data_IF_208959020176
#
_entry.id   IF_208959020176
#
_cell.length_a   1.000
_cell.length_b   1.000
_cell.length_c   1.000
_cell.angle_alpha   90.00
_cell.angle_beta   90.00
_cell.angle_gamma   90.00
#
_symmetry.space_group_name_H-M   'P 1'
#
loop_
_entity.id
_entity.type
_entity.pdbx_description
1 polymer ?
#
# COMPACT_ATOMS: atom_id res chain seq x y z
N UNK A 1 9.26 -22.98 -4.01
CA UNK A 1 10.82 -23.00 -2.54
C UNK A 1 9.75 -22.00 -1.59
N UNK A 2 9.39 -22.23 -0.78
CA UNK A 2 8.54 -21.68 0.34
C UNK A 2 10.21 -21.00 0.98
N UNK A 3 10.42 -19.51 0.25
CA UNK A 3 11.22 -18.51 1.84
C UNK A 3 11.04 -18.54 2.91
N UNK A 4 11.71 -19.44 3.85
CA UNK A 4 11.50 -19.36 5.19
C UNK A 4 11.87 -17.83 5.74
N UNK A 5 10.82 -17.13 6.66
CA UNK A 5 11.21 -15.59 6.65
C UNK A 5 12.69 -15.81 7.61
N UNK A 6 13.73 -15.10 7.04
CA UNK A 6 15.07 -14.83 7.61
C UNK A 6 14.37 -13.56 8.96
N UNK A 7 14.37 -14.49 10.35
CA UNK A 7 14.56 -13.91 11.19
C UNK A 7 15.38 -12.87 11.33
N UNK A 8 15.27 -11.76 11.40
CA UNK A 8 15.85 -10.39 10.91
C UNK A 8 15.55 -10.43 12.67
N UNK A 9 16.97 -9.50 12.82
CA UNK A 9 17.09 -9.86 14.41
C UNK A 9 15.98 -8.04 15.02
N UNK A 10 15.34 -8.29 16.25
CA UNK A 10 14.55 -7.21 16.42
C UNK A 10 14.73 -6.01 16.18
N UNK A 11 14.61 -5.05 16.04
CA UNK A 11 15.30 -3.39 16.45
C UNK A 11 15.17 -3.19 17.59
N UNK A 12 16.72 -2.53 17.65
CA UNK A 12 17.02 -2.16 19.01
C UNK A 12 16.16 -0.67 19.47
N UNK A 13 15.99 -0.90 21.11
CA UNK A 13 15.23 0.89 21.78
C UNK A 13 16.17 1.64 20.84
N UNK A 14 15.02 2.95 20.94
CA UNK A 14 16.10 4.26 20.71
C UNK A 14 15.51 4.57 18.93
N UNK A 15 16.13 5.65 18.41
CA UNK A 15 15.58 6.52 17.34
C UNK A 15 16.34 5.75 16.22
N UNK A 16 15.37 5.02 15.40
CA UNK A 16 15.84 4.47 14.09
C UNK A 16 16.22 6.00 12.70
N UNK A 17 16.94 5.11 11.75
CA UNK A 17 17.04 5.93 10.32
C UNK A 17 16.92 4.82 9.66
N UNK A 18 16.37 5.40 8.49
CA UNK A 18 16.55 4.81 7.09
C UNK A 18 16.63 5.60 6.19
N UNK A 19 17.54 5.31 4.74
CA UNK A 19 18.06 6.34 3.98
C UNK A 19 17.97 5.15 3.04
N UNK A 20 17.61 6.15 1.39
CA UNK A 20 17.13 5.58 0.51
C UNK A 20 18.17 6.65 -0.25
N UNK A 21 18.85 6.00 -1.48
CA UNK A 21 19.12 7.21 -2.29
C UNK A 21 18.47 6.74 -3.70
N UNK A 22 17.50 7.72 -4.64
CA UNK A 22 17.25 7.20 -5.57
C UNK A 22 17.05 8.70 -6.99
N UNK A 23 17.11 8.11 -8.22
CA UNK A 23 16.78 9.41 -8.78
C UNK A 23 14.78 9.46 -9.45
N UNK A 24 14.20 10.37 -9.33
CA UNK A 24 13.00 10.31 -9.77
C UNK A 24 12.74 10.23 -11.17
N UNK A 25 13.58 10.54 -12.00
CA UNK A 25 13.54 10.27 -13.78
C UNK A 25 15.25 9.48 -13.55
N UNK A 26 15.48 9.05 -14.70
CA UNK A 26 16.68 8.65 -15.43
C UNK A 26 17.15 9.49 -15.85
N UNK A 27 16.60 10.89 -16.07
CA UNK A 27 17.13 12.54 -16.70
C UNK A 27 17.32 12.96 -15.38
N UNK A 28 17.10 12.89 -14.02
CA UNK A 28 17.26 13.35 -13.15
C UNK A 28 17.96 13.42 -12.22
N UNK A 29 19.09 14.11 -11.24
CA UNK A 29 19.78 14.03 -10.66
C UNK A 29 19.14 13.20 -9.35
N UNK A 30 20.20 12.72 -8.63
CA UNK A 30 19.76 11.67 -7.52
C UNK A 30 19.75 12.63 -6.08
N UNK A 31 18.18 12.26 -5.69
CA UNK A 31 17.94 12.89 -4.11
C UNK A 31 17.99 11.76 -3.20
N UNK A 32 17.75 12.11 -1.99
CA UNK A 32 18.00 11.21 -0.54
C UNK A 32 16.65 11.31 0.30
N UNK A 33 16.08 10.11 0.69
CA UNK A 33 14.77 9.62 0.76
C UNK A 33 15.25 9.34 2.73
N UNK A 34 14.07 10.01 3.42
CA UNK A 34 15.13 9.61 4.98
C UNK A 34 13.95 9.34 5.44
N UNK A 35 13.87 8.22 6.02
CA UNK A 35 12.51 8.04 7.06
C UNK A 35 13.27 8.03 8.37
N UNK A 36 12.46 8.37 9.44
CA UNK A 36 12.87 8.42 10.88
C UNK A 36 11.65 8.04 11.85
N UNK A 37 12.44 7.38 12.50
CA UNK A 37 11.65 6.20 13.84
C UNK A 37 12.18 6.24 14.88
N UNK A 38 11.03 5.36 15.63
CA UNK A 38 11.21 5.42 16.92
C UNK A 38 11.08 3.89 17.63
N UNK A 39 11.89 3.41 17.99
CA UNK A 39 10.99 1.88 18.85
C UNK A 39 11.33 2.43 20.66
N UNK A 40 10.01 2.05 21.12
CA UNK A 40 9.98 2.16 21.98
C UNK A 40 9.87 0.78 23.33
N UNK A 41 10.80 0.25 24.12
CA UNK A 41 11.13 -0.53 25.06
C UNK A 41 11.09 -2.06 24.56
N UNK A 42 11.31 -2.91 24.96
CA UNK A 42 11.91 -4.37 25.10
C UNK A 42 10.91 -5.40 24.83
N UNK A 43 9.75 -4.88 25.04
CA UNK A 43 8.10 -6.34 25.54
C UNK A 43 7.86 -6.55 23.84
N UNK A 44 8.14 -7.59 23.76
CA UNK A 44 7.83 -8.66 22.50
C UNK A 44 6.42 -8.03 22.05
N UNK A 45 5.88 -7.36 22.26
CA UNK A 45 4.38 -6.32 21.54
C UNK A 45 4.41 -5.47 21.03
N UNK A 46 6.02 -4.61 21.30
CA UNK A 46 5.63 -2.96 21.19
C UNK A 46 5.99 -3.21 19.48
N UNK A 47 4.85 -1.44 19.24
CA UNK A 47 5.17 -1.28 18.07
C UNK A 47 6.03 -0.06 17.61
N UNK A 48 7.27 -0.21 16.67
CA UNK A 48 7.86 0.63 15.51
C UNK A 48 6.98 1.64 15.49
N UNK A 49 7.39 2.70 15.63
CA UNK A 49 7.21 4.04 15.18
C UNK A 49 8.03 5.06 13.87
N UNK A 50 6.84 5.34 12.71
CA UNK A 50 7.79 6.06 11.82
C UNK A 50 7.35 7.57 12.03
N UNK A 51 8.43 8.13 12.34
CA UNK A 51 8.60 9.26 12.89
C UNK A 51 8.04 10.82 12.25
N UNK A 52 8.35 9.99 10.99
CA UNK A 52 8.80 11.05 9.73
C UNK A 52 9.28 10.77 8.87
N UNK A 53 9.14 11.93 7.54
CA UNK A 53 10.06 11.94 6.11
C UNK A 53 10.24 12.89 5.81
N UNK A 54 11.55 12.97 5.31
CA UNK A 54 12.24 14.22 4.76
C UNK A 54 13.21 13.59 3.07
N UNK A 55 13.09 14.44 2.28
CA UNK A 55 13.40 13.97 1.47
C UNK A 55 14.64 15.30 0.57
N UNK A 56 15.76 15.36 0.43
CA UNK A 56 16.73 16.21 -0.03
C UNK A 56 17.13 16.36 -1.22
N UNK A 57 17.44 17.04 -1.84
CA UNK A 57 17.88 17.46 -3.72
C UNK A 57 19.46 17.00 -3.64
N UNK A 58 20.04 17.07 -4.76
CA UNK A 58 21.14 16.67 -5.34
C UNK A 58 22.25 17.98 -4.37
N UNK A 59 21.46 18.94 -4.02
CA UNK A 59 22.17 20.19 -3.00
C UNK A 59 22.24 19.93 -1.45
N UNK A 60 21.73 18.88 -1.07
CA UNK A 60 21.24 18.84 0.07
C UNK A 60 20.03 19.79 0.72
N UNK A 61 19.43 20.36 0.18
CA UNK A 61 18.16 21.27 0.37
C UNK A 61 17.33 20.21 0.69
N UNK A 62 15.94 20.63 1.69
CA UNK A 62 15.20 19.66 2.11
C UNK A 62 13.88 19.86 0.93
N UNK A 63 13.53 19.53 0.21
CA UNK A 63 12.50 19.59 -0.64
C UNK A 63 10.83 19.03 -0.45
N UNK A 64 10.78 17.94 0.82
CA UNK A 64 10.12 17.43 1.44
C UNK A 64 9.95 17.03 2.85
N UNK A 65 9.17 17.64 3.81
CA UNK A 65 9.27 17.70 5.06
C UNK A 65 8.60 17.38 6.08
N UNK A 66 8.04 16.10 6.41
CA UNK A 66 7.04 15.40 6.78
C UNK A 66 6.64 14.79 8.19
N UNK A 67 6.25 15.91 9.51
CA UNK A 67 6.10 14.82 10.95
C UNK A 67 5.16 14.69 11.40
N UNK A 68 5.03 13.34 11.41
CA UNK A 68 4.35 12.29 12.07
C UNK A 68 4.04 12.51 13.59
N UNK A 69 5.09 12.82 14.53
CA UNK A 69 5.13 12.89 15.84
C UNK A 69 3.78 13.46 16.43
N UNK A 70 3.39 12.53 17.09
CA UNK A 70 2.60 13.29 17.92
C UNK A 70 2.92 13.02 20.17
N UNK A 71 1.93 13.54 20.34
CA UNK A 71 2.10 13.50 21.75
C UNK A 71 0.63 12.96 22.49
N UNK A 72 1.08 11.75 23.35
CA UNK A 72 -0.46 11.22 23.49
C UNK A 72 0.32 10.05 25.13
N UNK A 73 -0.23 10.70 26.00
CA UNK A 73 -0.76 10.44 27.44
C UNK A 73 1.54 10.75 28.07
N UNK A 74 1.33 12.29 27.22
CA UNK A 74 3.04 12.41 28.05
C UNK A 74 4.37 11.48 27.11
N UNK A 75 4.32 10.71 26.38
CA UNK A 75 4.55 9.87 25.20
C UNK A 75 5.17 10.33 23.61
N UNK A 76 5.85 10.85 23.34
CA UNK A 76 5.64 10.96 21.84
C UNK A 76 6.27 9.53 21.31
N UNK A 77 4.88 9.49 20.63
CA UNK A 77 4.65 8.66 19.11
C UNK A 77 4.45 8.89 17.65
N UNK A 78 4.62 8.12 16.90
CA UNK A 78 3.96 8.56 15.49
C UNK A 78 2.96 7.16 14.75
N UNK A 79 3.06 7.21 13.42
CA UNK A 79 2.59 6.28 12.92
C UNK A 79 2.83 4.71 13.25
N UNK A 80 2.44 3.62 13.68
CA UNK A 80 2.19 2.37 14.12
C UNK A 80 3.21 1.82 12.85
N UNK A 81 4.21 0.96 13.48
CA UNK A 81 4.92 0.26 12.07
C UNK A 81 5.31 -1.15 12.75
N UNK A 82 5.07 -2.23 11.85
CA UNK A 82 5.42 -3.89 12.32
C UNK A 82 6.66 -3.49 12.40
N UNK A 83 7.15 -4.53 14.01
CA UNK A 83 8.72 -4.26 14.02
C UNK A 83 9.46 -5.25 12.73
N UNK A 84 8.34 -6.03 11.64
CA UNK A 84 9.73 -6.86 10.86
C UNK A 84 9.83 -5.63 9.74
N UNK A 85 8.98 -4.76 9.27
CA UNK A 85 9.35 -3.93 8.47
C UNK A 85 10.02 -2.28 9.17
N UNK A 86 10.44 -2.33 10.59
CA UNK A 86 11.26 -1.19 10.83
C UNK A 86 12.67 -0.73 9.99
N UNK A 87 12.75 -2.13 9.50
CA UNK A 87 14.32 -1.53 8.61
C UNK A 87 14.30 -0.70 7.23
N UNK A 88 12.75 -0.22 6.88
CA UNK A 88 12.49 0.75 5.71
C UNK A 88 11.74 1.47 6.17
N UNK A 89 10.89 1.09 7.13
CA UNK A 89 9.41 1.72 7.64
C UNK A 89 8.74 1.70 6.93
N UNK A 90 8.37 1.29 5.71
CA UNK A 90 7.66 0.96 4.57
C UNK A 90 8.11 2.04 3.62
N UNK A 91 8.94 2.73 4.00
CA UNK A 91 9.20 3.74 2.29
C UNK A 91 9.45 2.82 1.57
N UNK A 92 9.39 3.97 0.54
CA UNK A 92 9.48 3.19 -0.90
C UNK A 92 9.69 4.71 -1.97
N UNK A 93 10.04 4.72 -2.85
CA UNK A 93 10.41 5.64 -4.27
C UNK A 93 9.94 5.10 -5.19
N UNK A 94 8.96 4.93 -6.03
CA UNK A 94 8.06 4.05 -7.25
C UNK A 94 7.55 4.95 -7.36
N UNK A 95 7.32 4.76 -9.06
CA UNK A 95 6.49 5.55 -9.55
C UNK A 95 5.04 4.90 -9.55
N UNK A 96 4.12 5.38 -8.96
CA UNK A 96 2.47 5.06 -8.59
C UNK A 96 1.02 5.70 -9.32
N UNK A 97 1.71 6.76 -10.10
CA UNK A 97 0.79 7.27 -11.16
C UNK A 97 1.29 7.00 -12.44
N UNK A 98 1.99 6.61 -12.94
CA UNK A 98 2.52 5.28 -13.86
C UNK A 98 2.88 6.53 -15.05
N UNK A 99 3.32 7.80 -14.73
CA UNK A 99 3.52 8.77 -15.42
C UNK A 99 5.30 8.84 -15.91
N UNK A 100 5.90 7.45 -15.46
CA UNK A 100 7.54 7.52 -15.88
C UNK A 100 8.18 8.38 -14.56
N UNK A 101 7.84 9.12 -13.67
CA UNK A 101 8.75 9.43 -12.61
C UNK A 101 8.18 8.54 -10.69
N UNK A 102 9.43 8.61 -10.35
CA UNK A 102 8.97 7.85 -9.36
C UNK A 102 8.51 8.83 -8.08
N UNK A 103 7.56 8.50 -7.28
CA UNK A 103 7.16 9.13 -6.35
C UNK A 103 7.49 8.72 -5.04
N UNK A 104 7.38 9.18 -3.31
CA UNK A 104 7.65 8.82 -2.05
C UNK A 104 6.10 8.42 -1.57
N UNK A 105 6.26 7.02 -1.31
CA UNK A 105 5.18 6.49 -0.24
C UNK A 105 5.87 6.04 1.38
N UNK A 106 5.27 5.83 2.27
CA UNK A 106 5.59 5.65 3.27
C UNK A 106 4.37 4.87 4.39
N UNK A 107 4.56 4.16 5.05
CA UNK A 107 3.91 3.38 5.90
C UNK A 107 3.14 4.26 6.67
N UNK A 108 1.85 4.69 6.67
CA UNK A 108 0.71 5.67 7.39
C UNK A 108 0.25 4.37 8.87
N UNK A 109 -0.23 4.27 8.89
CA UNK A 109 -0.90 3.06 9.76
C UNK A 109 -1.06 1.41 8.67
N UNK A 110 -1.18 0.56 10.38
CA UNK A 110 -1.49 -0.98 9.86
C UNK A 110 -2.55 -1.22 11.29
N UNK A 111 -3.36 -2.32 10.77
CA UNK A 111 -4.61 -2.57 11.59
C UNK A 111 -5.70 -3.93 11.19
N UNK A 112 -6.41 -3.80 12.42
CA UNK A 112 -7.40 -4.80 11.67
C UNK A 112 -6.88 -6.34 11.87
N UNK A 113 -7.95 -7.34 11.47
CA UNK A 113 -7.69 -8.91 11.86
C UNK A 113 -6.17 -9.61 10.85
N UNK A 114 -6.25 -9.04 9.93
CA UNK A 114 -5.76 -8.99 8.69
C UNK A 114 -4.35 -8.23 8.63
N UNK A 115 -3.93 -7.52 9.72
CA UNK A 115 -2.81 -6.61 9.58
C UNK A 115 -2.64 -5.90 8.43
N UNK A 116 -4.11 -5.23 7.45
CA UNK A 116 -3.84 -4.07 6.88
C UNK A 116 -3.02 -2.76 6.60
N UNK A 117 -2.55 -2.42 5.84
CA UNK A 117 -1.84 -1.72 5.72
C UNK A 117 -2.18 -0.16 4.33
N UNK A 118 -1.83 0.92 5.24
CA UNK A 118 -2.09 2.45 4.50
C UNK A 118 -0.48 2.81 3.98
N UNK A 119 -1.17 3.89 3.35
CA UNK A 119 0.93 4.71 3.16
C UNK A 119 0.20 5.63 3.26
N UNK A 120 0.70 6.90 3.27
CA UNK A 120 0.67 8.20 2.85
C UNK A 120 1.97 8.25 1.39
N UNK A 121 1.25 9.38 0.41
CA UNK A 121 1.88 9.46 -0.90
C UNK A 121 1.89 10.67 -1.14
N UNK A 122 3.02 11.18 -1.68
CA UNK A 122 3.67 12.25 -2.13
C UNK A 122 3.91 12.29 -3.70
N UNK A 123 3.01 12.56 -4.58
CA UNK A 123 3.63 12.93 -6.05
C UNK A 123 4.39 14.00 -6.71
N UNK A 124 5.62 13.13 -7.48
CA UNK A 124 6.02 14.01 -8.39
C UNK A 124 5.54 15.20 -9.06
N UNK A 125 5.74 16.35 -8.76
CA UNK A 125 5.26 17.18 -10.57
C UNK A 125 5.88 17.55 -10.99
N UNK A 126 6.32 17.28 -11.94
CA UNK A 126 7.07 17.79 -13.19
C UNK A 126 7.58 19.24 -13.43
N UNK A 127 6.25 19.93 -13.17
CA UNK A 127 6.01 21.46 -13.67
C UNK A 127 6.44 22.23 -12.68
N UNK A 128 5.92 22.07 -11.79
CA UNK A 128 7.14 22.64 -10.00
C UNK A 128 7.83 22.06 -9.49
N UNK A 129 8.42 21.05 -10.10
CA UNK A 129 9.50 20.16 -9.41
C UNK A 129 9.35 20.18 -7.79
N UNK A 130 8.71 19.75 -7.28
CA UNK A 130 7.89 19.50 -6.19
C UNK A 130 6.94 18.46 -6.06
N UNK A 131 7.08 17.69 -4.90
CA UNK A 131 6.13 16.51 -4.09
C UNK A 131 4.83 17.16 -3.55
N UNK A 132 3.92 16.50 -4.03
CA UNK A 132 2.47 16.93 -3.63
C UNK A 132 1.84 15.72 -2.48
N UNK A 133 1.29 15.90 -1.66
CA UNK A 133 0.57 14.87 -1.14
C UNK A 133 -0.81 14.07 -2.02
N UNK A 134 -0.79 12.86 -2.11
CA UNK A 134 -1.90 12.16 -3.09
C UNK A 134 -3.04 11.90 -1.13
N UNK A 135 -4.27 12.37 -1.06
CA UNK A 135 -5.27 11.70 0.01
C UNK A 135 -5.57 10.91 -0.47
N UNK A 136 -5.90 10.27 -2.13
CA UNK A 136 -6.69 9.14 -2.61
C UNK A 136 -5.90 8.03 -2.58
N UNK A 137 -4.53 8.52 -2.55
CA UNK A 137 -3.32 6.97 -2.56
C UNK A 137 -3.56 6.63 -0.88
N UNK A 138 -3.72 7.41 0.19
CA UNK A 138 -3.73 6.92 1.19
C UNK A 138 -5.37 6.55 2.04
N UNK A 139 -5.74 6.24 0.94
CA UNK A 139 -7.42 5.49 0.95
C UNK A 139 -7.38 4.26 0.53
N UNK A 140 -6.05 3.76 -0.34
CA UNK A 140 -6.16 2.43 -0.53
C UNK A 140 -5.44 1.41 0.21
N UNK A 141 -6.37 0.41 0.40
CA UNK A 141 -5.50 -0.84 1.55
C UNK A 141 -5.08 -1.43 0.82
N UNK A 142 -3.68 -2.32 1.24
CA UNK A 142 -2.78 -3.25 0.61
C UNK A 142 -2.90 -2.94 -0.46
N UNK A 143 -2.19 -1.88 -1.21
CA UNK A 143 -1.81 -1.52 -2.61
C UNK A 143 -0.39 -2.31 -3.04
N UNK A 144 -1.13 -2.64 -4.21
CA UNK A 144 0.02 -3.67 -5.41
C UNK A 144 0.06 -2.92 -6.21
N UNK A 145 1.09 -2.92 -6.84
CA UNK A 145 1.15 -1.88 -8.04
C UNK A 145 1.27 -2.72 -9.27
N UNK A 146 0.72 -2.61 -10.72
CA UNK A 146 1.02 -3.20 -11.78
C UNK A 146 0.95 -2.41 -12.60
N UNK A 147 2.31 -2.11 -13.25
CA UNK A 147 3.04 -1.10 -14.17
C UNK A 147 2.66 -1.01 -15.48
N UNK A 148 2.33 -2.86 -15.57
CA UNK A 148 1.86 -3.52 -16.75
C UNK A 148 0.42 -3.28 -17.15
N UNK A 149 -0.31 -2.88 -15.93
CA UNK A 149 -1.95 -2.39 -16.76
C UNK A 149 -2.20 -1.37 -15.67
N UNK A 150 -0.85 -0.35 -15.62
CA UNK A 150 -1.12 0.93 -14.87
C UNK A 150 -2.59 0.82 -14.24
N UNK A 151 -2.60 -0.09 -13.14
CA UNK A 151 -3.33 0.23 -11.84
C UNK A 151 -2.38 -0.24 -10.84
N UNK A 152 -3.65 -0.37 -9.42
CA UNK A 152 -3.13 -0.48 -8.42
C UNK A 152 -4.80 -1.47 -7.93
N UNK A 153 -3.78 -2.70 -7.07
CA UNK A 153 -4.76 -3.37 -6.66
C UNK A 153 -4.99 -3.03 -5.15
N UNK A 154 -6.18 -3.74 -4.60
CA UNK A 154 -6.12 -3.53 -3.12
C UNK A 154 -7.12 -4.19 -2.68
N UNK A 155 -6.82 -5.38 -1.83
CA UNK A 155 -7.06 -6.75 -1.07
C UNK A 155 -7.14 -6.28 0.11
N UNK A 156 -8.13 -5.59 0.79
CA UNK A 156 -8.16 -5.47 2.24
C UNK A 156 -9.84 -6.42 2.98
N UNK A 157 -9.72 -7.24 3.72
CA UNK A 157 -10.74 -7.98 4.38
C UNK A 157 -10.72 -7.97 5.83
N UNK A 158 -12.10 -8.05 6.23
CA UNK A 158 -12.03 -8.03 7.39
C UNK A 158 -12.37 -9.64 7.71
N UNK A 159 -12.95 -10.28 7.10
CA UNK A 159 -13.63 -11.72 7.49
C UNK A 159 -13.25 -12.97 6.28
N UNK A 160 -13.30 -14.05 7.28
CA UNK A 160 -13.11 -15.20 6.88
C UNK A 160 -13.62 -16.01 5.58
N UNK A 161 -14.94 -15.03 4.76
CA UNK A 161 -15.50 -15.22 3.70
C UNK A 161 -15.37 -14.04 2.56
N UNK A 162 -14.29 -13.35 2.86
CA UNK A 162 -14.43 -12.58 1.56
C UNK A 162 -13.08 -12.18 0.91
N UNK A 163 -13.53 -12.60 -0.38
CA UNK A 163 -11.90 -12.69 -1.09
C UNK A 163 -12.50 -11.86 -2.80
N UNK A 164 -12.73 -10.72 -2.22
CA UNK A 164 -13.34 -9.46 -3.49
C UNK A 164 -12.11 -8.34 -3.56
N UNK A 165 -12.30 -7.77 -4.11
CA UNK A 165 -11.14 -6.12 -4.05
C UNK A 165 -11.62 -5.68 -4.90
N UNK A 166 -10.73 -4.01 -4.48
CA UNK A 166 -10.66 -3.29 -5.49
C UNK A 166 -9.41 -3.09 -6.56
N UNK A 167 -9.92 -2.60 -7.61
CA UNK A 167 -8.96 -2.00 -8.96
C UNK A 167 -8.87 -0.59 -8.96
N UNK A 168 -7.95 0.17 -8.62
CA UNK A 168 -7.83 1.89 -8.50
C UNK A 168 -7.18 2.09 -9.96
N UNK A 169 -7.41 3.26 -10.94
CA UNK A 169 -6.64 3.66 -11.54
C UNK A 169 -6.45 5.75 -11.19
N UNK A 170 -5.44 5.98 -11.46
CA UNK A 170 -4.92 7.46 -11.80
C UNK A 170 -5.80 8.05 -12.73
N UNK A 171 -6.52 9.05 -12.21
CA UNK A 171 -7.78 9.87 -13.29
C UNK A 171 -7.85 11.17 -12.57
N UNK A 172 -7.62 12.11 -13.73
CA UNK A 172 -7.97 13.34 -13.17
C UNK A 172 -6.85 14.31 -11.79
N UNK A 173 -5.74 13.34 -11.46
CA UNK A 173 -4.95 13.87 -10.45
C UNK A 173 -5.39 13.07 -8.78
N UNK A 174 -5.87 11.78 -9.22
CA UNK A 174 -6.73 11.17 -8.17
C UNK A 174 -6.65 9.83 -8.35
N UNK A 175 -6.69 9.15 -7.54
CA UNK A 175 -6.95 7.10 -7.47
C UNK A 175 -8.75 7.17 -7.47
N UNK A 176 -9.12 6.57 -8.78
CA UNK A 176 -10.48 6.39 -8.24
C UNK A 176 -10.47 4.98 -8.80
N UNK A 177 -11.87 4.51 -8.06
CA UNK A 177 -11.90 2.81 -7.81
C UNK A 177 -12.60 2.73 -9.58
N UNK A 178 -11.99 1.80 -10.38
CA UNK A 178 -12.25 1.90 -11.45
C UNK A 178 -13.40 0.37 -11.52
N UNK A 179 -12.41 -0.86 -10.71
CA UNK A 179 -13.54 -2.12 -10.75
C UNK A 179 -13.73 -2.34 -8.94
N UNK A 180 -15.12 -2.94 -8.75
CA UNK A 180 -15.26 -3.82 -7.38
C UNK A 180 -15.89 -4.80 -6.97
N UNK A 181 -15.02 -5.70 -6.91
CA UNK A 181 -15.77 -7.09 -7.07
C UNK A 181 -16.39 -6.95 -5.22
N UNK A 182 -17.23 -7.27 -5.13
CA UNK A 182 -17.98 -7.82 -3.59
C UNK A 182 -18.20 -9.12 -3.20
N UNK A 183 -17.99 -9.90 -2.02
CA UNK A 183 -17.84 -11.00 -2.02
C UNK A 183 -18.62 -11.63 -0.51
N UNK A 184 -19.11 -12.49 -0.04
CA UNK A 184 -19.74 -13.21 0.93
C UNK A 184 -20.12 -14.79 0.78
N UNK A 185 -20.28 -14.43 1.99
CA UNK A 185 -21.19 -16.48 2.08
C UNK A 185 -22.33 -16.71 1.06
N UNK A 186 -22.91 -15.71 0.53
CA UNK A 186 -24.70 -15.73 0.20
C UNK A 186 -24.13 -15.58 -1.55
N UNK A 187 -23.11 -14.60 -2.24
CA UNK A 187 -23.04 -14.28 -3.29
C UNK A 187 -21.56 -13.38 -3.46
N UNK A 188 -22.00 -12.57 -4.44
CA UNK A 188 -20.81 -12.16 -5.47
C UNK A 188 -21.63 -10.82 -6.00
N UNK A 189 -21.04 -9.24 -6.05
CA UNK A 189 -21.93 -8.45 -6.90
C UNK A 189 -20.32 -7.65 -7.29
N UNK A 190 -20.05 -7.57 -8.70
CA UNK A 190 -19.08 -7.07 -9.64
C UNK A 190 -19.72 -5.60 -9.61
N UNK A 191 -18.98 -4.46 -9.75
CA UNK A 191 -19.07 -3.11 -10.10
C UNK A 191 -18.05 -2.42 -11.11
N UNK A 192 -18.64 -1.77 -11.83
CA UNK A 192 -17.28 -1.19 -12.89
C UNK A 192 -17.84 0.42 -13.11
N UNK A 193 -16.90 1.20 -13.11
CA UNK A 193 -16.97 3.07 -13.36
C UNK A 193 -17.60 2.89 -14.40
N UNK A 194 -18.58 3.34 -15.04
CA UNK A 194 -19.23 3.75 -16.46
C UNK A 194 -19.74 4.90 -16.12
N UNK A 195 -19.04 6.09 -17.15
CA UNK A 195 -20.06 7.66 -17.07
C UNK A 195 -19.88 8.24 -15.72
N UNK A 196 -18.75 7.81 -14.35
CA UNK A 196 -18.48 8.44 -13.45
C UNK A 196 -19.64 7.92 -12.55
N UNK A 197 -19.71 6.68 -12.74
CA UNK A 197 -20.86 6.21 -11.54
C UNK A 197 -20.65 4.85 -11.83
N UNK A 198 -20.15 4.34 -10.43
CA UNK A 198 -19.85 2.73 -10.38
C UNK A 198 -21.51 2.39 -10.57
N UNK A 199 -21.70 1.30 -11.53
CA UNK A 199 -22.76 0.70 -12.34
C UNK A 199 -22.51 -1.10 -11.76
N UNK A 200 -23.32 -2.05 -10.84
CA UNK A 200 -23.41 -3.11 -11.68
C UNK A 200 -23.40 -4.17 -12.56
N UNK A 201 -22.35 -4.93 -13.28
CA UNK A 201 -22.13 -5.39 -14.46
C UNK A 201 -22.42 -7.03 -13.91
N UNK A 202 -21.97 -7.39 -13.05
CA UNK A 202 -22.63 -8.85 -12.46
C UNK A 202 -23.25 -8.86 -11.07
N UNK A 203 -23.92 -10.19 -10.75
CA UNK A 203 -24.44 -10.10 -9.11
C UNK A 203 -24.96 -11.69 -9.70
N UNK A 204 -24.42 -12.47 -8.51
CA UNK A 204 -24.56 -13.75 -8.59
C UNK A 204 -24.90 -14.11 -6.79
N UNK A 205 -25.94 -14.86 -6.61
CA UNK A 205 -26.20 -15.80 -5.20
C UNK A 205 -25.94 -16.76 -5.69
N UNK A 206 -25.44 -17.39 -4.27
CA UNK A 206 -25.22 -18.83 -4.10
C UNK A 206 -26.16 -19.58 -4.24
N UNK A 207 -26.97 -18.99 -3.27
CA UNK A 207 -28.44 -19.90 -2.20
C UNK A 207 -27.72 -21.16 -1.54
N UNK A 208 -28.41 -22.29 -1.80
CA UNK A 208 -27.52 -23.45 -0.86
C UNK A 208 -26.73 -24.12 -1.31
N UNK A 209 -26.51 -23.78 -2.77
CA UNK A 209 -25.98 -24.67 -3.69
C UNK A 209 -24.46 -24.29 -3.68
N UNK A 210 -23.62 -25.12 -2.72
CA UNK A 210 -22.06 -24.62 -2.90
C UNK A 210 -21.37 -24.68 -4.41
N UNK A 211 -21.61 -25.25 -5.65
CA UNK A 211 -20.54 -25.59 -6.44
C UNK A 211 -21.26 -23.91 -7.12
N UNK A 212 -22.07 -23.39 -7.11
CA UNK A 212 -21.83 -22.07 -7.45
C UNK A 212 -20.47 -21.17 -6.77
N UNK A 213 -20.25 -21.26 -5.89
CA UNK A 213 -19.37 -20.33 -5.21
C UNK A 213 -17.84 -20.82 -6.23
N UNK A 214 -17.44 -22.43 -5.93
CA UNK A 214 -16.67 -22.78 -6.42
C UNK A 214 -16.49 -22.84 -7.75
N UNK A 215 -17.45 -22.31 -9.08
CA UNK A 215 -17.05 -21.98 -10.21
C UNK A 215 -17.11 -20.59 -9.95
N UNK A 216 -17.65 -19.84 -9.37
CA UNK A 216 -17.10 -18.11 -9.81
C UNK A 216 -15.89 -17.90 -9.46
N UNK A 217 -15.39 -18.42 -8.09
CA UNK A 217 -13.83 -18.44 -7.36
C UNK A 217 -12.97 -18.84 -8.87
N UNK A 218 -13.38 -20.30 -8.84
CA UNK A 218 -12.57 -20.58 -10.84
C UNK A 218 -12.47 -19.62 -11.41
N UNK A 219 -13.98 -18.97 -11.96
CA UNK A 219 -13.82 -17.58 -12.77
C UNK A 219 -12.63 -16.49 -12.44
N UNK A 220 -13.07 -16.05 -11.18
CA UNK A 220 -12.44 -14.73 -11.17
C UNK A 220 -10.48 -15.17 -10.65
N UNK A 221 -10.30 -16.51 -10.23
CA UNK A 221 -8.99 -16.83 -10.88
C UNK A 221 -8.39 -16.66 -11.78
N UNK A 222 -9.12 -17.11 -13.14
CA UNK A 222 -8.96 -17.29 -13.58
C UNK A 222 -9.15 -16.05 -15.08
N UNK A 223 -10.08 -15.19 -14.42
CA UNK A 223 -10.54 -13.89 -15.85
C UNK A 223 -8.93 -12.78 -15.67
N UNK A 224 -9.10 -12.78 -16.65
CA UNK A 224 -7.81 -11.31 -17.15
C UNK A 224 -7.90 -9.98 -16.22
N UNK A 225 -9.35 -9.71 -16.07
CA UNK A 225 -8.85 -8.45 -15.27
C UNK A 225 -8.37 -8.98 -13.52
N UNK A 226 -9.45 -9.92 -13.06
CA UNK A 226 -9.03 -10.24 -11.38
C UNK A 226 -7.81 -10.67 -11.43
N UNK A 227 -7.46 -12.10 -11.94
CA UNK A 227 -6.58 -12.99 -11.81
C UNK A 227 -5.94 -13.08 -10.29
N UNK A 228 -7.44 -13.57 -9.89
CA UNK A 228 -7.12 -13.74 -7.80
C UNK A 228 -6.25 -14.52 -7.40
N UNK A 229 -5.60 -15.22 -8.40
CA UNK A 229 -4.86 -15.93 -7.48
C UNK A 229 -3.55 -15.53 -7.56
N UNK A 230 -3.55 -14.51 -8.59
CA UNK A 230 -2.15 -13.84 -8.64
C UNK A 230 -1.63 -13.11 -7.60
N UNK A 231 -0.18 -13.27 -7.27
CA UNK A 231 0.36 -12.97 -5.46
C UNK A 231 0.21 -11.15 -5.50
N UNK A 232 -0.41 -10.80 -6.35
CA UNK A 232 -0.65 -8.94 -5.87
C UNK A 232 -1.79 -8.77 -5.36
N UNK A 233 -2.83 -9.66 -5.47
CA UNK A 233 -4.32 -10.19 -4.04
C UNK A 233 -3.82 -10.66 -3.07
N UNK A 234 -3.43 -9.56 -2.29
CA UNK A 234 -2.62 -10.33 -0.49
C UNK A 234 -3.83 -10.39 0.11
N UNK A 235 -4.15 -11.31 0.33
CA UNK A 235 -5.13 -11.41 1.30
C UNK A 235 -5.18 -11.88 2.95
N UNK A 236 -4.22 -12.08 3.01
CA UNK A 236 -3.67 -12.21 4.79
C UNK A 236 -2.12 -11.85 4.71
N UNK A 237 -2.19 -10.88 6.06
CA UNK A 237 -1.23 -10.38 6.62
C UNK A 237 -0.49 -9.56 6.15
N UNK A 238 -1.46 -7.50 5.69
CA UNK A 238 -1.13 -6.78 5.00
C UNK A 238 0.12 -6.40 4.68
N UNK A 239 0.97 -6.21 6.33
CA UNK A 239 2.37 -5.46 6.53
C UNK A 239 3.28 -6.57 5.67
N UNK A 240 2.91 -7.70 4.91
CA UNK A 240 3.43 -8.18 3.92
C UNK A 240 3.28 -7.84 1.99
N UNK A 241 2.41 -6.71 2.02
CA UNK A 241 1.85 -6.01 0.91
C UNK A 241 2.74 -5.00 0.31
N UNK A 242 3.40 -4.72 1.41
CA UNK A 242 4.82 -3.89 1.27
C UNK A 242 5.75 -4.16 0.57
N UNK A 243 5.60 -5.38 0.14
CA UNK A 243 6.81 -5.97 -1.05
C UNK A 243 6.23 -5.45 -2.62
N UNK A 244 4.93 -5.13 -2.57
CA UNK A 244 4.20 -4.70 -3.72
C UNK A 244 4.41 -3.29 -4.55
N UNK A 245 4.98 -3.09 -3.48
CA UNK A 245 4.87 -1.45 -3.91
C UNK A 245 6.50 -1.38 -4.42
N UNK A 246 7.66 -2.33 -4.54
CA UNK A 246 8.46 -1.57 -4.99
C UNK A 246 8.41 -2.08 -6.71
N UNK A 247 8.59 -1.67 -7.53
CA UNK A 247 8.49 -1.78 -9.10
C UNK A 247 9.11 -3.15 -9.61
N UNK A 248 9.12 -4.32 -9.81
CA UNK A 248 10.05 -5.29 -10.40
C UNK A 248 10.42 -4.78 -11.73
#
# INVERSE_FOLDING_TARGET
MTLEPTDSPDPLPGLHTYEIQARLHESMPEYRFVATGAVQGEDEWMYGFVMGLNVYNENGESILSADFSEILEGKVIGYHVYNGMMDTMGLHVTDVNFDGYKDVIILNSFGGAHSNTWYDCWLWNTETSSFAASKSFAEICNPALDAGKECIYSAGGSGAGYWGGSIYKFIDGEYVVTNKLDTDWYGLVERKLINGKMEIVREVSYGEDKQILEREQEYYKNSELWQLDHPHWYWLGGHHADQWLGGE
#
